data_IF_574846562953
#
_entry.id   IF_574846562953
#
_cell.length_a   1.000
_cell.length_b   1.000
_cell.length_c   1.000
_cell.angle_alpha   90.00
_cell.angle_beta   90.00
_cell.angle_gamma   90.00
#
_symmetry.space_group_name_H-M   'P 1'
#
loop_
_entity.id
_entity.type
_entity.pdbx_description
1 polymer ?
#
# COMPACT_ATOMS: atom_id res chain seq x y z
N UNK A 1 1.23 -13.18 -4.16
CA UNK A 1 1.10 -11.90 -5.11
C UNK A 1 0.91 -10.67 -4.03
N UNK A 2 0.87 -9.21 -4.66
CA UNK A 2 0.70 -8.45 -3.96
C UNK A 2 0.14 -7.17 -5.60
N UNK A 3 -0.87 -6.46 -4.83
CA UNK A 3 -1.12 -5.43 -5.99
C UNK A 3 -0.08 -4.69 -6.03
N UNK A 4 0.64 -4.11 -5.52
CA UNK A 4 1.92 -3.27 -5.68
C UNK A 4 3.22 -3.49 -5.18
N UNK A 5 4.19 -3.43 -6.08
CA UNK A 5 5.44 -4.03 -5.61
C UNK A 5 6.20 -2.67 -4.80
N UNK A 6 6.99 -2.89 -3.60
CA UNK A 6 7.82 -1.64 -3.46
C UNK A 6 8.46 -0.60 -4.31
N UNK A 7 9.23 -1.96 -5.35
CA UNK A 7 10.14 -0.94 -5.96
C UNK A 7 8.75 0.30 -7.16
N UNK A 8 7.52 0.07 -7.26
CA UNK A 8 6.85 0.95 -7.92
C UNK A 8 6.34 2.16 -6.87
N UNK A 9 6.23 1.79 -5.80
CA UNK A 9 5.99 2.70 -4.37
C UNK A 9 7.10 3.44 -4.46
N UNK A 10 8.49 3.32 -4.11
CA UNK A 10 9.35 4.10 -4.26
C UNK A 10 9.54 5.32 -5.60
N UNK A 11 9.12 4.84 -6.76
CA UNK A 11 9.24 5.47 -7.88
C UNK A 11 7.96 6.49 -8.00
N UNK A 12 7.14 6.20 -7.17
CA UNK A 12 5.26 7.32 -6.78
C UNK A 12 5.80 8.75 -6.19
N UNK A 13 5.77 9.73 -6.45
CA UNK A 13 5.75 10.74 -6.01
C UNK A 13 4.26 11.02 -4.37
N UNK A 14 4.94 11.73 -3.71
CA UNK A 14 4.23 12.18 -2.61
C UNK A 14 2.35 12.73 -2.81
N UNK A 15 2.33 12.88 -4.17
CA UNK A 15 0.66 13.19 -4.33
C UNK A 15 0.07 11.84 -5.10
N UNK A 16 1.10 11.23 -5.69
CA UNK A 16 0.84 9.59 -6.61
C UNK A 16 0.32 8.82 -4.97
N UNK A 17 1.34 8.57 -4.52
CA UNK A 17 0.95 8.03 -3.07
C UNK A 17 -0.19 8.00 -2.00
N UNK A 18 -0.21 9.43 -1.74
CA UNK A 18 -1.66 9.88 -1.37
C UNK A 18 -3.06 9.41 -1.77
N UNK A 19 -2.81 9.27 -3.26
CA UNK A 19 -4.05 9.15 -3.99
C UNK A 19 -4.30 7.51 -4.25
N UNK A 20 -3.10 6.74 -4.41
CA UNK A 20 -3.14 5.44 -4.56
C UNK A 20 -3.49 5.23 -3.00
N UNK A 21 -3.11 5.28 -2.27
CA UNK A 21 -3.51 5.47 -0.44
C UNK A 21 -4.75 5.24 -0.74
N UNK A 22 -5.89 6.09 -0.93
CA UNK A 22 -6.99 6.73 -0.36
C UNK A 22 -7.99 5.39 -1.34
N UNK A 23 -7.16 5.95 -2.52
CA UNK A 23 -8.07 4.48 -3.18
C UNK A 23 -8.15 3.02 -3.00
N UNK A 24 -6.79 2.38 -2.48
CA UNK A 24 -6.60 1.19 -1.84
C UNK A 24 -7.55 1.54 -0.51
N UNK A 25 -7.63 2.29 0.29
CA UNK A 25 -8.54 2.59 1.41
C UNK A 25 -10.36 2.49 1.21
N UNK A 26 -10.57 2.95 -0.15
CA UNK A 26 -12.21 2.85 -0.28
C UNK A 26 -12.09 1.16 -0.97
N UNK A 27 -10.98 0.50 -1.88
CA UNK A 27 -11.26 -0.42 -2.01
C UNK A 27 -11.31 -1.61 -1.24
N UNK A 28 -10.38 -1.15 0.23
CA UNK A 28 -10.75 -2.49 1.63
C UNK A 28 -12.14 -1.91 2.37
N UNK A 29 -12.50 -0.62 2.07
CA UNK A 29 -13.66 -0.63 2.80
C UNK A 29 -15.15 -1.62 2.10
N UNK A 30 -15.11 -1.26 0.82
CA UNK A 30 -15.90 -2.02 -0.24
C UNK A 30 -15.65 -3.36 -0.15
N UNK A 31 -14.44 -3.88 -0.14
CA UNK A 31 -14.30 -5.49 0.11
C UNK A 31 -15.17 -6.03 1.79
N UNK A 32 -14.50 -4.71 2.53
CA UNK A 32 -15.04 -5.54 4.16
C UNK A 32 -16.81 -5.37 4.12
N UNK A 33 -17.48 -4.42 3.42
CA UNK A 33 -18.86 -4.31 3.45
C UNK A 33 -19.57 -5.58 2.55
N UNK A 34 -18.22 -6.22 1.48
CA UNK A 34 -18.91 -7.70 0.93
C UNK A 34 -17.93 -8.58 1.91
N UNK A 35 -17.47 -8.86 2.92
CA UNK A 35 -16.39 -9.79 3.39
C UNK A 35 -17.66 -10.92 3.44
N UNK A 36 -18.54 -10.79 3.75
CA UNK A 36 -19.67 -12.56 4.01
C UNK A 36 -19.91 -13.29 2.53
N UNK A 37 -19.53 -12.19 1.69
CA UNK A 37 -19.84 -13.36 0.37
C UNK A 37 -18.79 -14.12 -0.67
N UNK A 38 -18.12 -14.09 -0.31
CA UNK A 38 -16.49 -14.54 -0.98
C UNK A 38 -15.10 -14.07 -0.65
N UNK A 39 -14.40 -14.53 -0.67
CA UNK A 39 -12.58 -14.65 -0.34
C UNK A 39 -12.10 -13.84 0.15
N UNK A 40 -11.09 -14.34 1.86
CA UNK A 40 -10.27 -13.63 2.66
C UNK A 40 -8.74 -13.34 1.97
N UNK A 41 -8.61 -13.99 0.57
CA UNK A 41 -7.30 -13.54 0.48
C UNK A 41 -6.76 -12.37 -0.32
N UNK A 42 -8.10 -11.46 -0.97
CA UNK A 42 -7.94 -10.06 -1.68
C UNK A 42 -7.82 -9.41 -0.23
N UNK A 43 -8.64 -9.03 0.48
CA UNK A 43 -8.44 -8.03 1.68
C UNK A 43 -6.91 -8.06 2.13
N UNK A 44 -6.11 -9.31 2.14
CA UNK A 44 -4.84 -9.08 2.88
C UNK A 44 -3.68 -8.56 2.16
N UNK A 45 -4.01 -8.62 0.81
CA UNK A 45 -3.04 -8.37 -0.05
C UNK A 45 -3.40 -6.78 -0.71
N UNK A 46 -4.69 -5.96 -0.28
CA UNK A 46 -5.12 -4.25 -0.28
C UNK A 46 -4.09 -3.97 1.00
N UNK A 47 -4.39 -4.56 2.32
CA UNK A 47 -3.51 -4.48 3.69
C UNK A 47 -2.32 -4.14 3.69
N UNK A 48 -1.48 -5.14 2.98
CA UNK A 48 -0.16 -5.05 2.21
C UNK A 48 0.50 -4.02 1.36
N UNK A 49 -0.72 -4.07 0.35
CA UNK A 49 -0.04 -2.96 -0.65
C UNK A 49 -0.38 -0.89 0.14
N UNK A 50 -1.60 -1.41 1.46
CA UNK A 50 -1.81 0.09 2.37
C UNK A 50 -0.08 0.28 2.99
N UNK A 51 -0.29 -0.69 3.63
CA UNK A 51 1.67 -1.19 4.50
C UNK A 51 2.49 -0.25 4.02
N UNK A 52 2.85 -0.70 2.61
CA UNK A 52 4.06 -0.44 1.61
C UNK A 52 4.02 0.83 1.62
N UNK A 53 3.39 1.63 0.73
CA UNK A 53 2.78 3.08 0.77
C UNK A 53 3.15 3.60 1.73
N UNK A 54 2.79 3.57 2.86
CA UNK A 54 2.50 4.40 4.55
C UNK A 54 4.08 4.24 4.75
N UNK A 55 4.84 2.94 4.52
CA UNK A 55 6.60 2.22 5.33
C UNK A 55 6.79 3.33 4.12
N UNK A 56 6.80 3.73 2.73
CA UNK A 56 7.89 4.55 1.82
C UNK A 56 7.61 5.88 2.47
N UNK A 57 6.12 6.29 2.65
CA UNK A 57 5.76 8.03 3.19
C UNK A 57 6.82 7.66 4.43
N UNK A 58 6.60 7.37 5.16
CA UNK A 58 7.30 7.20 6.71
C UNK A 58 8.47 7.15 6.88
N UNK A 59 9.42 6.77 5.57
CA UNK A 59 10.54 6.71 5.69
C UNK A 59 11.28 7.57 4.91
N UNK A 60 11.38 8.29 5.56
CA UNK A 60 12.14 9.91 4.55
C UNK A 60 13.86 9.31 4.80
N UNK A 61 13.90 8.46 5.31
CA UNK A 61 15.67 8.25 5.76
C UNK A 61 16.37 7.10 5.99
N UNK A 62 16.39 5.65 5.56
CA UNK A 62 17.20 4.71 5.65
C UNK A 62 17.83 4.32 4.42
N UNK A 63 17.70 5.16 3.11
CA UNK A 63 18.38 5.40 2.11
C UNK A 63 20.00 5.64 2.27
N UNK A 64 20.14 6.83 3.04
CA UNK A 64 20.83 7.58 3.72
C UNK A 64 21.79 7.09 4.39
N UNK A 65 21.93 5.47 4.75
CA UNK A 65 22.73 5.30 6.17
C UNK A 65 23.34 4.36 5.77
N UNK A 66 23.42 3.54 4.91
CA UNK A 66 24.44 2.75 4.20
C UNK A 66 25.93 2.62 3.28
N UNK A 67 25.96 4.39 3.65
CA UNK A 67 27.63 4.49 3.43
C UNK A 67 27.87 5.19 4.56
N UNK A 68 28.41 4.18 5.76
CA UNK A 68 29.24 4.79 6.52
C UNK A 68 30.55 3.20 6.42
#
# INVERSE_FOLDING_TARGET
MAVIKNKEVIKMNNDEKKKKLEELKMELIKKNVHANKSGKIRTKEIKKAIARILTSMNSPNKMKLTNK
#
